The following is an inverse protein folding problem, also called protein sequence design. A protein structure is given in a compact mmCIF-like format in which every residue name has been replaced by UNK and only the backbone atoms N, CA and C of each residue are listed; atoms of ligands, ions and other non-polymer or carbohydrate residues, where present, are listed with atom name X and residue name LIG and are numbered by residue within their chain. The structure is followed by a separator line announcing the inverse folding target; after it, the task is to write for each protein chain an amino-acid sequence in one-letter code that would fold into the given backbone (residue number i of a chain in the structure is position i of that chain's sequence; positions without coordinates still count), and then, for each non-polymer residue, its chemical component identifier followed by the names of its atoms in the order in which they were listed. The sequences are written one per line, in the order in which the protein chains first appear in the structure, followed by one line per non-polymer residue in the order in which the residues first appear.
data_IF_641150479710
#
_entry.id   IF_641150479710
#
_cell.length_a   1.000
_cell.length_b   1.000
_cell.length_c   1.000
_cell.angle_alpha   90.00
_cell.angle_beta   90.00
_cell.angle_gamma   90.00
#
_symmetry.space_group_name_H-M   'P 1'
#
loop_
_entity.id
_entity.type
_entity.pdbx_description
1 polymer ?
#
# COMPACT_ATOMS: atom_id res chain seq x y z
N UNK A 1 -27.92 -28.42 13.07
CA UNK A 1 -26.48 -28.37 13.81
C UNK A 1 -24.99 -28.84 13.14
N UNK A 2 -25.16 -28.13 11.83
CA UNK A 2 -24.00 -28.60 10.84
C UNK A 2 -23.16 -27.91 10.86
N UNK A 3 -21.74 -28.53 11.53
CA UNK A 3 -20.29 -27.78 11.53
C UNK A 3 -20.38 -27.21 10.03
N UNK A 4 -19.80 -26.16 10.69
CA UNK A 4 -19.60 -24.99 9.46
C UNK A 4 -17.81 -25.28 9.22
N UNK A 5 -17.31 -25.98 7.90
CA UNK A 5 -16.12 -26.55 8.13
C UNK A 5 -15.54 -25.22 6.95
N UNK A 6 -14.60 -24.44 7.42
CA UNK A 6 -14.16 -23.15 6.11
C UNK A 6 -14.05 -23.61 5.07
N UNK A 7 -14.62 -23.06 4.17
CA UNK A 7 -14.29 -23.69 2.85
C UNK A 7 -12.97 -23.20 1.67
N UNK A 8 -12.34 -24.78 1.54
CA UNK A 8 -11.36 -24.93 0.51
C UNK A 8 -11.36 -23.51 -0.64
N UNK A 9 -11.85 -22.38 -0.67
CA UNK A 9 -11.62 -21.16 -1.51
C UNK A 9 -11.49 -19.81 -0.72
N UNK A 10 -10.86 -20.27 0.54
CA UNK A 10 -10.16 -18.87 1.18
C UNK A 10 -8.91 -17.98 0.37
N UNK A 11 -8.14 -18.60 -0.77
CA UNK A 11 -7.06 -17.91 -1.80
C UNK A 11 -8.58 -16.99 -2.56
N UNK A 12 -9.62 -17.27 -2.97
CA UNK A 12 -10.47 -16.41 -3.71
C UNK A 12 -10.94 -14.97 -2.87
N UNK A 13 -10.79 -14.81 -1.78
CA UNK A 13 -10.58 -13.50 -1.08
C UNK A 13 -9.90 -12.96 -1.08
N UNK A 14 -8.42 -13.08 -1.37
CA UNK A 14 -7.35 -11.96 -1.60
C UNK A 14 -7.72 -11.38 -3.11
N UNK A 15 -8.47 -11.98 -3.88
CA UNK A 15 -8.26 -11.82 -5.37
C UNK A 15 -9.56 -10.14 -5.00
N UNK A 16 -10.18 -9.99 -3.71
CA UNK A 16 -11.39 -8.84 -3.63
C UNK A 16 -10.40 -7.93 -2.81
N UNK A 17 -9.38 -8.27 -2.04
CA UNK A 17 -8.68 -7.95 -1.17
C UNK A 17 -7.99 -6.59 -1.86
N UNK A 18 -7.48 -7.13 -3.09
CA UNK A 18 -6.40 -5.89 -4.13
C UNK A 18 -6.89 -5.98 -5.09
N UNK A 19 -7.98 -4.62 -5.65
CA UNK A 19 -8.47 -4.27 -6.68
C UNK A 19 -8.05 -4.06 -8.02
N UNK A 20 -7.97 -4.91 -9.06
CA UNK A 20 -6.88 -4.95 -10.51
C UNK A 20 -6.66 -3.97 -10.58
N UNK A 21 -7.23 -2.47 -10.86
CA UNK A 21 -7.00 -1.03 -10.78
C UNK A 21 -5.23 -0.71 -10.11
N UNK A 22 -5.43 -1.33 -9.28
CA UNK A 22 -4.08 -1.19 -8.03
C UNK A 22 -2.81 -2.06 -8.60
N UNK A 23 -3.02 -3.19 -9.37
CA UNK A 23 -2.18 -4.13 -9.98
C UNK A 23 -1.86 -3.65 -10.94
N UNK A 24 -2.71 -3.02 -12.14
CA UNK A 24 -2.47 -2.03 -13.28
C UNK A 24 -2.05 -0.94 -12.94
N UNK A 25 -2.29 -0.26 -12.00
CA UNK A 25 -1.34 1.25 -11.23
C UNK A 25 0.04 0.74 -11.44
N UNK A 26 0.60 -0.32 -10.21
CA UNK A 26 1.65 -0.66 -9.79
C UNK A 26 2.51 -1.21 -10.87
N UNK A 27 1.84 -2.14 -11.61
CA UNK A 27 2.32 -2.59 -12.86
C UNK A 27 2.77 -1.73 -14.23
N UNK A 28 1.92 -0.78 -14.21
CA UNK A 28 2.45 0.76 -15.37
C UNK A 28 3.03 1.48 -14.97
N UNK A 29 3.34 1.67 -13.92
CA UNK A 29 4.50 2.39 -12.75
C UNK A 29 5.96 2.01 -13.26
N UNK A 30 5.47 0.52 -12.72
CA UNK A 30 6.97 -0.41 -13.57
C UNK A 30 7.34 0.24 -14.58
N UNK A 31 6.56 0.27 -15.13
CA UNK A 31 6.61 0.07 -17.08
C UNK A 31 6.97 1.31 -17.21
N UNK A 32 6.64 2.40 -16.74
CA UNK A 32 6.89 3.95 -17.23
C UNK A 32 8.29 4.00 -16.37
N UNK A 33 8.80 3.50 -15.30
CA UNK A 33 10.11 3.94 -14.72
C UNK A 33 10.58 3.11 -16.07
N UNK A 34 10.98 2.02 -16.27
CA UNK A 34 11.33 0.82 -17.03
C UNK A 34 11.62 1.37 -18.15
N UNK A 35 10.61 1.96 -19.35
CA UNK A 35 10.80 3.03 -20.13
C UNK A 35 11.71 4.21 -20.15
N UNK A 36 11.49 4.92 -18.93
CA UNK A 36 12.36 6.60 -18.73
C UNK A 36 13.57 5.57 -18.28
N UNK A 37 13.85 4.74 -18.06
CA UNK A 37 15.51 3.94 -18.01
C UNK A 37 16.11 4.00 -19.15
N UNK A 38 15.10 3.63 -19.93
CA UNK A 38 15.41 3.13 -21.33
C UNK A 38 15.66 4.15 -22.79
N UNK A 39 15.03 4.96 -22.22
CA UNK A 39 14.23 6.09 -23.38
C UNK A 39 15.60 7.46 -22.73
N UNK A 40 16.43 7.98 -23.53
CA UNK A 40 16.87 9.07 -23.26
C UNK A 40 16.45 10.12 -23.78
N UNK A 41 15.25 10.38 -24.07
CA UNK A 41 14.41 12.09 -24.75
C UNK A 41 12.80 11.95 -23.90
N UNK A 42 12.74 12.64 -22.99
CA UNK A 42 11.43 13.88 -23.11
C UNK A 42 10.03 13.20 -23.16
N UNK A 43 9.61 11.87 -22.77
CA UNK A 43 8.56 11.95 -22.93
C UNK A 43 7.90 12.22 -21.71
N UNK A 44 7.02 13.36 -21.68
CA UNK A 44 6.11 13.42 -20.94
C UNK A 44 4.83 12.35 -20.32
N UNK A 45 4.49 12.38 -19.16
CA UNK A 45 4.11 11.28 -18.77
C UNK A 45 2.26 10.79 -19.12
N UNK A 46 2.38 10.52 -20.67
CA UNK A 46 0.95 10.20 -21.10
C UNK A 46 0.42 9.60 -20.61
N UNK A 47 -1.01 9.96 -20.01
CA UNK A 47 -2.12 9.14 -19.43
C UNK A 47 -1.91 8.94 -17.63
N UNK A 48 -1.25 9.75 -17.33
CA UNK A 48 -1.15 9.92 -15.50
C UNK A 48 -2.32 10.50 -14.90
N UNK A 49 -3.41 11.25 -15.82
CA UNK A 49 -4.50 11.60 -15.48
C UNK A 49 -5.70 11.25 -15.97
N UNK A 50 -5.50 10.29 -16.87
CA UNK A 50 -6.32 9.31 -16.81
C UNK A 50 -6.30 7.90 -16.18
N UNK A 51 -5.64 8.14 -15.68
CA UNK A 51 -5.46 6.57 -14.48
C UNK A 51 -6.01 7.22 -13.50
N UNK A 52 -5.63 8.44 -12.79
CA UNK A 52 -5.57 9.22 -11.73
C UNK A 52 -7.26 9.18 -11.76
N UNK A 53 -7.84 9.79 -13.00
CA UNK A 53 -9.47 9.47 -12.76
C UNK A 53 -10.07 8.16 -13.11
N UNK A 54 -9.58 6.74 -13.55
CA UNK A 54 -9.46 6.11 -13.40
C UNK A 54 -9.53 5.46 -11.57
N UNK A 55 -8.68 5.43 -10.51
CA UNK A 55 -8.62 5.22 -9.63
C UNK A 55 -9.56 5.82 -8.78
N UNK A 56 -9.91 7.34 -8.97
CA UNK A 56 -10.97 8.05 -8.55
C UNK A 56 -12.10 8.00 -8.75
N UNK A 57 -12.63 7.94 -10.12
CA UNK A 57 -14.22 6.88 -10.22
C UNK A 57 -14.34 5.32 -9.59
N UNK A 58 -13.32 4.72 -9.45
CA UNK A 58 -13.16 2.98 -9.08
C UNK A 58 -14.41 3.25 -8.22
N UNK A 59 -15.01 2.42 -7.71
CA UNK A 59 -16.03 1.96 -6.89
C UNK A 59 -16.08 1.01 -5.89
N UNK A 60 -15.65 0.79 -4.55
CA UNK A 60 -16.24 -0.19 -3.58
C UNK A 60 -16.91 -0.92 -3.85
N UNK A 61 -16.71 -2.83 -3.98
CA UNK A 61 -17.31 -3.77 -4.20
C UNK A 61 -18.77 -4.38 -3.21
N UNK A 62 -19.75 -4.15 -3.18
CA UNK A 62 -20.70 -4.39 -2.19
C UNK A 62 -21.07 -5.66 -2.63
N UNK A 63 -20.58 -6.61 -1.85
CA UNK A 63 -21.46 -7.98 -1.69
C UNK A 63 -22.97 -7.76 -0.09
N UNK A 64 -23.67 -7.56 -0.46
CA UNK A 64 -25.04 -7.82 0.27
C UNK A 64 -25.06 -8.82 1.14
N UNK A 65 -24.61 -10.09 1.35
CA UNK A 65 -24.44 -11.17 1.27
C UNK A 65 -23.49 -11.16 2.94
N UNK A 66 -22.57 -10.07 3.16
CA UNK A 66 -22.18 -10.14 4.69
C UNK A 66 -22.69 -9.81 5.85
N UNK A 67 -22.13 -10.18 7.27
CA UNK A 67 -22.75 -9.18 7.93
C UNK A 67 -22.30 -7.63 7.79
N UNK A 68 -22.98 -7.04 8.47
CA UNK A 68 -22.96 -5.35 8.09
C UNK A 68 -21.81 -4.92 9.01
N UNK A 69 -20.87 -5.33 9.59
CA UNK A 69 -19.90 -5.16 10.06
C UNK A 69 -18.65 -5.68 9.31
N UNK A 70 -19.13 -6.96 8.84
CA UNK A 70 -17.85 -7.18 7.64
C UNK A 70 -17.82 -6.55 6.32
N UNK A 71 -19.08 -5.95 6.14
CA UNK A 71 -19.11 -4.75 4.97
C UNK A 71 -18.56 -4.06 5.18
N UNK A 72 -18.53 -3.09 6.32
CA UNK A 72 -17.95 -1.95 6.80
C UNK A 72 -16.69 -1.86 6.40
N UNK A 73 -16.29 -3.14 7.12
CA UNK A 73 -14.28 -3.58 7.19
C UNK A 73 -14.05 -3.82 5.39
N UNK A 74 -14.55 -4.39 4.82
CA UNK A 74 -14.48 -4.80 3.63
C UNK A 74 -14.13 -3.21 2.84
N UNK A 75 -15.25 -2.81 2.94
CA UNK A 75 -15.31 -0.98 2.18
C UNK A 75 -13.93 -0.22 2.77
N UNK A 76 -13.69 -0.37 4.13
CA UNK A 76 -12.84 0.40 4.71
C UNK A 76 -10.86 -0.24 3.99
N UNK A 77 -10.98 -1.37 3.70
CA UNK A 77 -9.80 -2.28 3.31
C UNK A 77 -9.94 -1.73 1.99
N UNK A 78 -11.14 -2.00 1.19
CA UNK A 78 -11.21 -1.57 -0.45
C UNK A 78 -10.92 0.38 -0.63
N UNK A 79 -11.00 0.90 0.25
CA UNK A 79 -10.76 2.20 0.23
C UNK A 79 -9.66 2.72 0.38
N UNK A 80 -8.72 1.94 1.40
CA UNK A 80 -7.21 1.88 1.71
C UNK A 80 -6.37 1.68 0.86
N UNK A 81 -6.82 0.43 -0.27
CA UNK A 81 -6.49 -0.17 -1.51
C UNK A 81 -6.48 1.37 -2.00
N UNK A 82 -7.47 2.17 -2.62
CA UNK A 82 -7.72 3.24 -3.45
C UNK A 82 -6.78 4.07 -3.27
N UNK A 83 -6.47 4.50 -1.59
CA UNK A 83 -5.75 5.90 -1.45
C UNK A 83 -4.08 5.17 -1.45
N UNK A 84 -3.94 4.21 -1.11
CA UNK A 84 -2.49 3.87 -1.24
C UNK A 84 -2.04 3.52 -2.96
N UNK A 85 -3.04 3.29 -3.71
CA UNK A 85 -2.95 3.43 -5.54
C UNK A 85 -2.32 5.03 -5.79
N UNK A 86 -3.18 6.09 -4.87
CA UNK A 86 -2.81 6.96 -5.37
C UNK A 86 -1.87 7.45 -5.35
N UNK A 87 -1.43 7.06 -3.71
CA UNK A 87 0.23 7.66 -2.68
C UNK A 87 1.23 7.03 -3.84
N UNK A 88 1.05 5.64 -4.38
CA UNK A 88 2.37 5.19 -4.46
C UNK A 88 1.69 6.08 -6.52
N UNK A 89 1.09 6.21 -7.17
CA UNK A 89 1.03 6.64 -8.32
C UNK A 89 1.62 8.11 -8.57
N UNK A 90 1.12 9.14 -7.57
CA UNK A 90 1.85 10.30 -7.66
C UNK A 90 3.24 10.30 -6.87
N UNK A 91 4.10 9.31 -5.43
CA UNK A 91 5.11 9.36 -5.35
C UNK A 91 5.92 8.87 -6.42
N UNK A 92 5.58 7.61 -6.68
CA UNK A 92 6.33 6.29 -7.86
C UNK A 92 6.24 6.72 -9.85
N UNK A 93 5.62 7.94 -9.84
CA UNK A 93 5.01 7.91 -10.97
C UNK A 93 5.40 9.62 -11.79
N UNK A 94 5.26 10.09 -10.84
CA UNK A 94 4.72 11.63 -10.86
C UNK A 94 6.16 12.01 -10.33
N UNK A 95 7.14 11.50 -9.54
CA UNK A 95 7.93 11.66 -8.80
C UNK A 95 7.47 13.02 -7.62
N UNK A 96 6.79 12.77 -7.27
CA UNK A 96 5.96 13.40 -5.85
C UNK A 96 6.43 13.55 -4.68
N UNK A 97 6.86 14.27 -3.76
CA UNK A 97 7.49 13.84 -2.29
C UNK A 97 6.14 13.94 -1.31
N UNK A 98 6.53 12.95 -0.42
CA UNK A 98 5.39 13.15 0.78
C UNK A 98 4.99 14.71 1.25
N UNK A 99 5.75 15.68 0.94
CA UNK A 99 4.89 16.78 1.36
C UNK A 99 4.36 17.15 0.35
N UNK A 100 4.23 16.94 -0.63
CA UNK A 100 2.72 16.99 -1.34
C UNK A 100 0.91 16.50 -0.58
N UNK A 101 0.70 18.15 -0.71
CA UNK A 101 -0.70 18.03 0.04
C UNK A 101 -1.40 16.92 -0.05
N UNK A 102 -1.44 16.95 -1.47
CA UNK A 102 -2.45 15.73 -1.58
C UNK A 102 -1.81 14.05 -1.25
N UNK A 103 -0.55 13.54 -1.27
CA UNK A 103 -0.03 12.84 -0.64
C UNK A 103 -0.55 12.71 0.78
N UNK A 104 -0.41 13.90 1.53
CA UNK A 104 -0.78 13.77 3.00
C UNK A 104 -1.71 13.43 3.56
N UNK A 105 -2.97 13.80 2.55
CA UNK A 105 -4.43 13.67 2.72
C UNK A 105 -4.81 12.46 2.45
N UNK A 106 -3.75 11.70 1.25
CA UNK A 106 -4.02 10.40 1.32
C UNK A 106 -3.84 9.51 2.25
N UNK A 107 -2.12 9.77 3.01
CA UNK A 107 -1.50 8.84 3.76
C UNK A 107 -2.62 9.30 4.91
N UNK A 108 -3.44 10.44 5.66
CA UNK A 108 -4.16 10.59 6.74
C UNK A 108 -5.13 9.49 6.52
N UNK A 109 -5.89 9.46 4.98
CA UNK A 109 -7.06 8.68 5.11
C UNK A 109 -6.81 7.11 5.44
N UNK A 110 -5.73 6.90 4.78
CA UNK A 110 -5.19 5.29 4.69
C UNK A 110 -5.15 5.16 6.48
N UNK A 111 -4.43 5.81 7.55
CA UNK A 111 -4.41 5.60 9.03
C UNK A 111 -5.88 5.74 9.51
N UNK A 112 -6.36 6.21 9.09
CA UNK A 112 -7.88 6.60 9.50
C UNK A 112 -8.77 4.96 8.97
N UNK A 113 -8.25 4.70 7.92
CA UNK A 113 -9.40 3.65 7.45
C UNK A 113 -8.69 1.99 8.44
N UNK A 114 -7.31 2.02 8.20
CA UNK A 114 -6.56 0.93 8.90
C UNK A 114 -7.02 1.25 10.38
N UNK A 115 -7.48 2.42 11.10
CA UNK A 115 -7.91 2.65 12.86
C UNK A 115 -9.17 1.86 12.66
N UNK A 116 -9.75 1.75 11.77
CA UNK A 116 -10.97 1.30 12.33
C UNK A 116 -11.55 0.02 11.82
N UNK A 117 -10.82 -0.76 11.15
CA UNK A 117 -10.59 -1.94 10.77
C UNK A 117 -10.12 -2.67 12.07
N UNK A 118 -10.80 -3.70 12.89
CA UNK A 118 -10.96 -4.27 14.25
C UNK A 118 -9.92 -4.97 13.76
N UNK A 119 -8.79 -5.62 15.28
CA UNK A 119 -7.80 -6.53 15.26
C UNK A 119 -8.03 -8.01 15.39
N UNK A 120 -7.31 -8.67 14.69
CA UNK A 120 -7.61 -10.37 14.37
C UNK A 120 -8.62 -10.37 13.46
N UNK A 121 -9.26 -9.39 12.82
CA UNK A 121 -9.92 -10.24 11.48
C UNK A 121 -9.31 -10.52 10.62
N UNK A 122 -9.53 -11.19 9.64
CA UNK A 122 -8.85 -11.58 8.66
C UNK A 122 -9.07 -10.68 7.56
N UNK A 123 -9.28 -9.67 7.35
CA UNK A 123 -9.33 -8.20 6.74
C UNK A 123 -7.66 -7.81 6.91
N UNK A 124 -7.74 -7.67 8.48
CA UNK A 124 -6.86 -6.90 8.96
C UNK A 124 -5.16 -7.32 7.84
N UNK A 125 -5.12 -8.33 6.97
CA UNK A 125 -3.80 -8.87 6.61
C UNK A 125 -3.73 -8.20 5.49
N UNK A 126 -5.27 -7.57 4.78
CA UNK A 126 -5.36 -7.18 3.36
C UNK A 126 -4.89 -5.60 3.85
N UNK A 127 -4.77 -5.23 5.01
CA UNK A 127 -3.99 -3.72 4.89
C UNK A 127 -2.77 -3.50 5.10
N UNK A 128 -2.07 -5.11 4.94
CA UNK A 128 -0.37 -4.72 4.98
C UNK A 128 0.02 -3.97 4.04
N UNK A 129 -0.21 -3.90 2.74
CA UNK A 129 -0.08 -3.20 1.27
C UNK A 129 -0.06 -1.76 1.74
N UNK A 130 -1.42 -1.53 1.62
CA UNK A 130 -1.81 -0.15 1.56
C UNK A 130 -1.10 0.47 3.03
N UNK A 131 -0.80 -0.32 4.26
CA UNK A 131 -0.34 0.63 5.19
C UNK A 131 1.08 0.52 4.86
N UNK A 132 1.96 -0.29 4.17
CA UNK A 132 3.51 -0.20 3.69
C UNK A 132 3.13 1.05 3.02
N UNK A 133 2.38 1.23 1.80
CA UNK A 133 2.72 2.38 0.81
C UNK A 133 2.34 3.79 1.78
N UNK A 134 1.42 3.84 2.33
CA UNK A 134 0.83 4.65 3.27
C UNK A 134 2.09 4.98 4.33
N UNK A 135 2.82 4.12 4.73
CA UNK A 135 4.04 4.36 5.56
C UNK A 135 5.25 4.91 5.02
N UNK A 136 5.41 4.23 3.72
CA UNK A 136 6.42 5.20 3.28
C UNK A 136 6.40 6.95 3.06
N UNK A 137 5.28 7.28 2.57
CA UNK A 137 5.10 8.44 2.79
C UNK A 137 4.46 9.51 4.07
N UNK A 138 4.44 8.47 5.08
CA UNK A 138 4.14 9.02 6.57
C UNK A 138 4.96 9.90 6.75
N UNK A 139 5.06 11.18 7.29
CA UNK A 139 5.25 12.14 8.06
C UNK A 139 5.13 12.46 9.29
N UNK A 140 4.00 12.31 9.88
CA UNK A 140 3.36 12.15 11.12
C UNK A 140 3.51 11.08 12.12
N UNK A 141 4.43 11.16 13.05
CA UNK A 141 4.37 9.80 14.08
C UNK A 141 3.50 9.18 14.57
N UNK A 142 2.29 9.88 14.63
CA UNK A 142 1.12 9.32 15.56
C UNK A 142 0.39 8.35 13.92
N UNK A 143 0.45 9.10 12.52
CA UNK A 143 0.42 8.31 11.45
C UNK A 143 1.35 6.78 11.32
N UNK A 144 2.73 7.01 11.43
CA UNK A 144 3.65 5.98 11.54
C UNK A 144 3.25 4.85 12.54
N UNK A 145 2.52 5.52 14.01
CA UNK A 145 2.50 4.69 14.97
C UNK A 145 1.09 3.49 14.64
N UNK A 146 0.16 4.10 13.91
CA UNK A 146 -0.73 3.38 13.62
C UNK A 146 -0.63 2.37 12.26
N UNK A 147 0.19 3.26 11.20
CA UNK A 147 -0.02 2.03 10.29
C UNK A 147 1.63 1.05 10.64
N UNK A 148 2.34 1.00 11.55
CA UNK A 148 3.83 0.26 11.99
C UNK A 148 2.69 -0.94 12.63
N UNK A 149 1.74 -0.96 13.09
CA UNK A 149 0.89 -1.81 14.17
C UNK A 149 0.24 -2.59 13.46
N UNK A 150 -0.07 -2.56 12.43
CA UNK A 150 -1.45 -2.71 11.37
C UNK A 150 -0.19 -4.12 10.39
N UNK A 151 0.67 -3.16 10.10
CA UNK A 151 2.00 -4.17 8.98
C UNK A 151 2.13 -5.21 10.13
N UNK A 152 2.76 -5.29 11.42
CA UNK A 152 3.27 -6.22 11.94
C UNK A 152 2.24 -6.94 12.55
N UNK A 153 0.73 -6.66 12.46
CA UNK A 153 -0.10 -8.06 12.59
C UNK A 153 -0.14 -8.49 10.98
N UNK A 154 -0.43 -8.06 10.33
CA UNK A 154 -0.51 -8.66 8.89
C UNK A 154 0.82 -9.68 8.78
N UNK A 155 2.04 -9.40 9.53
CA UNK A 155 3.16 -10.28 9.05
C UNK A 155 2.87 -11.71 9.76
N UNK A 156 2.15 -11.84 10.84
CA UNK A 156 1.98 -12.63 11.83
C UNK A 156 0.82 -13.80 11.21
N UNK A 157 0.48 -13.71 9.84
CA UNK A 157 -0.24 -14.39 9.29
C UNK A 157 0.52 -15.03 8.01
N UNK A 158 0.07 -15.87 8.00
CA UNK A 158 0.94 -17.20 7.12
C UNK A 158 1.14 -16.83 5.72
N UNK A 159 0.40 -16.43 5.13
CA UNK A 159 -0.97 -15.49 4.13
C UNK A 159 -0.31 -14.46 3.30
N UNK A 160 0.78 -13.90 3.78
CA UNK A 160 1.49 -12.90 3.23
C UNK A 160 2.78 -13.36 2.66
N UNK A 161 2.58 -13.77 1.41
CA UNK A 161 3.70 -13.98 0.70
C UNK A 161 4.93 -13.28 0.23
N UNK A 162 4.72 -11.95 1.09
CA UNK A 162 5.80 -10.90 1.26
C UNK A 162 6.64 -11.16 2.28
N UNK A 163 7.79 -11.57 2.40
CA UNK A 163 8.71 -11.64 3.79
C UNK A 163 8.68 -9.99 4.20
N UNK A 164 7.03 -9.90 5.07
CA UNK A 164 6.79 -8.58 5.94
C UNK A 164 8.27 -7.95 6.63
N UNK A 165 8.91 -9.04 7.37
CA UNK A 165 9.99 -8.54 7.99
C UNK A 165 10.68 -7.59 7.58
N UNK A 166 11.18 -8.06 6.19
CA UNK A 166 12.04 -7.10 5.20
C UNK A 166 11.74 -5.29 5.15
N UNK A 167 10.13 -5.64 5.22
CA UNK A 167 9.85 -3.84 4.91
C UNK A 167 9.17 -3.13 5.73
N UNK A 168 9.20 -3.84 7.51
CA UNK A 168 9.85 -3.11 8.53
C UNK A 168 10.69 -2.37 8.90
N UNK A 169 11.57 -3.45 8.38
CA UNK A 169 13.38 -3.00 8.86
C UNK A 169 13.38 -1.37 7.81
N UNK A 170 12.89 -1.74 6.63
CA UNK A 170 13.56 -0.71 5.51
C UNK A 170 12.56 0.83 5.92
N UNK A 171 11.32 0.56 6.27
CA UNK A 171 10.31 1.46 7.07
C UNK A 171 11.32 2.01 8.19
N UNK A 172 11.86 1.55 9.14
CA UNK A 172 12.42 1.75 10.32
C UNK A 172 13.88 2.91 9.30
N UNK A 173 14.98 2.50 8.88
CA UNK A 173 15.87 2.77 8.33
C UNK A 173 15.33 4.40 7.55
N UNK A 174 14.19 4.37 7.11
CA UNK A 174 13.68 5.30 6.29
C UNK A 174 13.53 6.19 7.17
N UNK A 175 12.65 6.02 8.11
CA UNK A 175 12.07 6.77 9.18
C UNK A 175 12.94 7.83 10.19
N UNK A 176 14.26 6.75 10.62
CA UNK A 176 15.21 7.74 11.39
C UNK A 176 16.32 7.60 10.55
N UNK A 177 16.49 7.82 8.75
CA UNK A 177 17.09 8.43 8.02
C UNK A 177 16.85 9.72 7.38
N UNK A 178 16.52 9.54 6.42
CA UNK A 178 15.65 10.36 5.24
C UNK A 178 14.44 11.11 5.69
N UNK A 179 13.88 10.20 6.04
CA UNK A 179 12.51 10.97 7.00
C UNK A 179 12.59 10.85 8.17
N UNK A 180 13.31 11.37 8.75
CA UNK A 180 13.87 11.91 10.22
C UNK A 180 12.90 13.14 10.56
N UNK A 181 12.50 13.62 11.64
CA UNK A 181 11.87 14.41 12.53
C UNK A 181 10.19 14.79 11.17
N UNK A 182 9.87 14.20 9.88
CA UNK A 182 9.09 14.06 9.27
C UNK A 182 9.42 14.65 8.08
N UNK A 183 11.00 14.81 7.91
CA UNK A 183 11.38 15.30 6.57
C UNK A 183 10.71 14.32 5.49
N UNK A 184 10.14 15.29 4.07
CA UNK A 184 9.99 14.93 2.87
C UNK A 184 10.80 13.85 2.64
N UNK A 185 10.18 13.29 2.11
CA UNK A 185 10.79 11.77 1.10
C UNK A 185 10.16 11.16 -0.25
N UNK A 186 10.82 10.86 -1.11
CA UNK A 186 10.27 10.45 -2.46
C UNK A 186 10.27 8.82 -2.25
N UNK A 187 9.85 8.50 -3.43
CA UNK A 187 9.74 6.83 -3.52
C UNK A 187 11.13 6.09 -3.19
N UNK A 188 12.05 6.86 -4.09
CA UNK A 188 13.50 6.13 -4.43
C UNK A 188 14.12 5.98 -3.31
N UNK A 189 14.29 7.30 -2.37
CA UNK A 189 14.44 7.15 -0.50
C UNK A 189 14.47 6.02 0.02
N UNK A 190 12.71 5.05 -0.23
CA UNK A 190 12.31 4.16 -0.07
C UNK A 190 13.04 2.86 -0.30
N UNK A 191 13.07 2.90 -1.79
CA UNK A 191 13.85 2.01 -2.43
C UNK A 191 15.26 2.32 -1.91
N UNK A 192 16.04 3.01 -1.71
CA UNK A 192 17.42 3.39 -1.01
C UNK A 192 17.49 2.29 0.15
N UNK A 193 16.45 2.50 0.99
CA UNK A 193 16.54 1.79 2.63
C UNK A 193 15.84 0.86 2.25
N UNK A 194 15.29 0.09 1.21
CA UNK A 194 15.10 -1.37 1.32
C UNK A 194 16.03 -2.13 0.59
N UNK A 195 17.50 -1.45 -0.48
CA UNK A 195 18.56 -2.20 -0.73
C UNK A 195 19.23 -1.88 0.51
N UNK A 196 19.32 -1.04 1.53
CA UNK A 196 19.70 -0.98 2.57
C UNK A 196 20.06 -2.08 3.78
N UNK A 197 18.27 -2.33 3.95
CA UNK A 197 18.06 -3.16 4.87
C UNK A 197 17.95 -4.87 4.22
N UNK A 198 17.78 -5.00 3.36
CA UNK A 198 17.54 -6.29 2.48
C UNK A 198 18.91 -6.89 1.67
N UNK A 199 20.28 -6.88 2.17
CA UNK A 199 21.01 -7.45 1.52
C UNK A 199 20.71 -8.74 0.82
N UNK A 200 21.18 -8.37 -0.96
CA UNK A 200 21.08 -9.32 -1.70
C UNK A 200 22.40 -10.15 -1.38
N UNK A 201 22.41 -11.46 -1.13
CA UNK A 201 23.27 -12.25 -1.47
C UNK A 201 24.39 -12.16 -2.72
N UNK A 202 25.72 -11.82 -1.93
CA UNK A 202 26.54 -11.15 -3.13
C UNK A 202 27.66 -12.55 -3.41
N UNK A 203 26.89 -13.97 -3.93
CA UNK A 203 27.19 -15.25 -4.49
C UNK A 203 25.80 -15.87 -5.54
N UNK A 204 26.17 -15.83 -6.94
CA UNK A 204 25.81 -15.99 -7.76
C UNK A 204 27.06 -16.93 -8.84
#
# INVERSE_FOLDING_TARGET
MEDYKPGKFQFMEPVYACPIIVLITLARVNASKVSRLMDRDGATPAGIEEYEAAVQNWKPRVDYADQPSQLITRLAVQEAWRQAALIYLYMGACAASSADDRVEALVRQVAQLAGTVEAGTHFETHLFVPCLIAGVAARKEKHRTILRKKIQVSQKAEACLLRGADFSSALDHLWHGAAAGGNPVTWDDYVNSRCFTIPVPADV
#
